data_IF_649501412563
#
_entry.id   IF_649501412563
#
_cell.length_a   1.000
_cell.length_b   1.000
_cell.length_c   1.000
_cell.angle_alpha   90.00
_cell.angle_beta   90.00
_cell.angle_gamma   90.00
#
_symmetry.space_group_name_H-M   'P 1'
#
loop_
_entity.id
_entity.type
_entity.pdbx_description
1 polymer ?
#
# COMPACT_ATOMS: atom_id res chain seq x y z
N UNK A 1 -0.36 21.38 11.63
CA UNK A 1 -0.61 20.62 12.81
C UNK A 1 -0.27 19.56 12.81
N UNK A 2 0.40 18.94 13.82
CA UNK A 2 0.59 17.89 14.09
C UNK A 2 -0.33 17.46 15.38
N UNK A 3 -1.49 16.23 14.67
CA UNK A 3 -2.50 15.76 16.06
C UNK A 3 -1.86 14.83 16.70
N UNK A 4 -2.52 14.42 18.04
CA UNK A 4 -1.75 13.14 18.60
C UNK A 4 -2.38 11.88 18.04
N UNK A 5 -1.16 11.44 18.23
CA UNK A 5 -1.50 9.68 17.49
C UNK A 5 -2.59 8.56 18.70
N UNK A 6 -3.61 8.07 17.97
CA UNK A 6 -3.63 7.02 18.68
C UNK A 6 -2.89 6.02 19.46
N UNK A 7 -3.58 6.37 20.75
CA UNK A 7 -2.79 5.30 21.54
C UNK A 7 -2.42 3.72 21.03
N UNK A 8 -3.99 3.49 20.65
CA UNK A 8 -4.45 2.30 19.80
C UNK A 8 -3.78 1.28 18.51
N UNK A 9 -3.06 2.65 18.07
CA UNK A 9 -2.28 2.30 17.47
C UNK A 9 -1.16 1.46 17.26
N UNK A 10 -0.79 2.03 18.39
CA UNK A 10 0.66 1.45 18.92
C UNK A 10 2.18 1.74 18.20
N UNK A 11 3.16 1.13 18.22
CA UNK A 11 4.20 1.67 17.71
C UNK A 11 5.24 0.93 16.95
N UNK A 12 5.42 1.87 15.74
CA UNK A 12 5.92 1.22 14.37
C UNK A 12 6.96 0.24 14.69
N UNK A 13 6.19 -1.22 13.73
CA UNK A 13 7.60 -2.87 13.88
C UNK A 13 8.59 -2.05 13.26
N UNK A 14 9.71 -2.80 14.22
CA UNK A 14 11.02 -3.11 13.99
C UNK A 14 11.21 -3.46 13.23
N UNK A 15 11.30 -4.99 12.70
CA UNK A 15 12.04 -5.79 11.69
C UNK A 15 12.26 -4.57 10.50
N UNK A 16 11.58 -3.95 9.83
CA UNK A 16 12.34 -3.57 8.38
C UNK A 16 13.32 -2.74 8.76
N UNK A 17 14.26 -2.47 10.06
CA UNK A 17 15.18 -2.14 10.30
C UNK A 17 16.31 -3.15 9.80
N UNK A 18 16.00 -4.46 10.16
CA UNK A 18 16.68 -5.31 9.82
C UNK A 18 16.92 -5.67 8.37
N UNK A 19 15.79 -5.44 7.54
CA UNK A 19 15.63 -5.54 6.21
C UNK A 19 16.27 -4.81 5.37
N UNK A 20 16.26 -3.56 5.63
CA UNK A 20 17.38 -2.43 5.68
C UNK A 20 18.61 -2.47 5.60
N UNK A 21 18.79 -3.23 6.40
CA UNK A 21 20.70 -3.81 6.90
C UNK A 21 20.76 -4.27 5.90
N UNK A 22 20.24 -5.75 5.57
CA UNK A 22 20.68 -6.76 5.35
C UNK A 22 20.48 -6.46 3.56
N UNK A 23 19.68 -5.65 3.00
CA UNK A 23 19.46 -5.72 1.58
C UNK A 23 20.49 -4.18 1.36
N UNK A 24 20.67 -3.20 2.17
CA UNK A 24 21.56 -2.32 2.48
C UNK A 24 23.36 -3.04 1.88
N UNK A 25 23.50 -4.07 2.86
CA UNK A 25 24.85 -5.08 2.09
C UNK A 25 24.88 -5.52 1.19
N UNK A 26 23.58 -6.30 0.48
CA UNK A 26 23.33 -6.53 -0.79
C UNK A 26 23.64 -5.50 -1.28
N UNK A 27 22.83 -4.36 -1.69
CA UNK A 27 23.17 -3.26 -2.40
C UNK A 27 24.26 -3.05 -2.73
N UNK A 28 24.89 -2.84 -1.25
CA UNK A 28 26.91 -2.70 -1.85
C UNK A 28 27.51 -3.66 -2.54
N UNK A 29 27.52 -5.15 -1.96
CA UNK A 29 28.07 -6.00 -2.54
C UNK A 29 27.76 -6.19 -4.24
N UNK A 30 26.50 -6.05 -5.04
CA UNK A 30 26.14 -6.22 -5.90
C UNK A 30 26.73 -4.87 -6.54
N UNK A 31 27.13 -3.85 -5.81
CA UNK A 31 27.61 -3.08 -6.74
C UNK A 31 29.16 -3.00 -6.97
N UNK A 32 29.71 -3.91 -6.15
CA UNK A 32 31.15 -3.92 -6.11
C UNK A 32 31.20 -5.09 -7.37
N UNK A 33 29.94 -6.21 -7.83
CA UNK A 33 29.73 -6.84 -8.99
C UNK A 33 29.86 -6.61 -10.12
N UNK A 34 29.05 -4.88 -10.02
CA UNK A 34 28.67 -4.39 -11.38
C UNK A 34 30.32 -3.44 -11.63
N UNK A 35 30.76 -2.88 -10.63
CA UNK A 35 31.86 -2.10 -11.26
C UNK A 35 32.82 -3.41 -11.59
N UNK A 36 33.32 -4.11 -10.78
CA UNK A 36 34.41 -5.07 -11.30
C UNK A 36 34.01 -5.73 -12.67
N UNK A 37 32.99 -6.17 -13.08
CA UNK A 37 32.62 -6.68 -14.43
C UNK A 37 32.63 -5.75 -15.07
N UNK A 38 32.18 -3.87 -15.34
CA UNK A 38 32.45 -3.26 -16.29
C UNK A 38 33.95 -3.11 -16.55
N UNK A 39 34.78 -3.02 -15.25
CA UNK A 39 36.60 -2.65 -15.22
C UNK A 39 36.88 -4.18 -16.03
N UNK A 40 36.18 -5.23 -16.40
CA UNK A 40 37.00 -6.37 -16.33
C UNK A 40 35.78 -6.41 -18.05
N UNK A 41 35.36 -5.51 -18.52
CA UNK A 41 35.00 -5.98 -19.96
C UNK A 41 33.73 -6.83 -19.95
N UNK A 42 33.57 -7.60 -18.87
CA UNK A 42 32.69 -8.61 -18.29
C UNK A 42 30.94 -8.09 -18.33
N UNK A 43 30.85 -7.60 -19.66
CA UNK A 43 29.47 -7.48 -19.55
C UNK A 43 28.13 -8.13 -18.57
N UNK A 44 28.28 -9.42 -19.41
CA UNK A 44 27.50 -9.95 -18.12
C UNK A 44 27.06 -10.30 -16.44
N UNK A 45 28.54 -9.86 -16.03
CA UNK A 45 28.84 -9.92 -14.63
C UNK A 45 28.20 -8.40 -14.37
N UNK A 46 29.01 -7.58 -15.30
CA UNK A 46 28.36 -5.80 -15.07
C UNK A 46 26.42 -5.60 -15.33
N UNK A 47 25.69 -6.64 -15.66
CA UNK A 47 24.36 -6.58 -15.61
C UNK A 47 23.82 -7.33 -14.65
N UNK A 48 24.52 -8.30 -14.34
CA UNK A 48 24.37 -9.32 -12.93
C UNK A 48 24.01 -8.27 -11.80
N UNK A 49 25.22 -7.41 -11.78
CA UNK A 49 25.55 -6.62 -10.40
C UNK A 49 24.46 -5.47 -10.41
N UNK A 50 24.80 -4.64 -11.16
CA UNK A 50 23.26 -4.11 -11.37
C UNK A 50 21.81 -4.23 -11.40
N UNK A 51 21.29 -5.38 -12.13
CA UNK A 51 19.91 -5.91 -11.56
C UNK A 51 19.94 -5.99 -10.04
N UNK A 52 21.20 -6.66 -9.47
CA UNK A 52 20.85 -6.80 -8.35
C UNK A 52 21.04 -5.73 -7.54
N UNK A 53 21.54 -4.94 -7.51
CA UNK A 53 21.83 -3.55 -7.19
C UNK A 53 20.39 -2.87 -7.00
N UNK A 54 19.90 -3.13 -7.89
CA UNK A 54 18.44 -2.18 -8.17
C UNK A 54 17.75 -3.10 -7.53
N UNK A 55 17.18 -4.67 -7.39
CA UNK A 55 16.58 -5.32 -6.57
C UNK A 55 16.62 -5.11 -4.63
N UNK A 56 17.98 -4.91 -4.45
CA UNK A 56 18.03 -4.61 -2.92
C UNK A 56 18.14 -3.17 -2.87
N UNK A 57 18.02 -2.10 -3.31
CA UNK A 57 17.82 -0.79 -3.41
C UNK A 57 16.47 -0.45 -2.83
N UNK A 58 15.50 -1.73 -4.07
CA UNK A 58 13.95 -1.20 -3.97
C UNK A 58 13.99 -1.96 -2.75
N UNK A 59 14.32 -3.30 -2.51
CA UNK A 59 13.56 -3.68 -0.92
C UNK A 59 14.11 -2.99 0.10
N UNK A 60 15.55 -1.95 0.18
CA UNK A 60 15.47 -1.56 1.05
C UNK A 60 14.75 0.22 0.89
N UNK A 61 14.08 1.06 -0.04
CA UNK A 61 13.34 1.77 -0.24
C UNK A 61 11.60 1.38 -0.17
N UNK A 62 11.56 0.15 -0.15
CA UNK A 62 10.18 -0.24 0.73
C UNK A 62 10.03 -0.63 1.88
N UNK A 63 11.19 -1.15 2.41
CA UNK A 63 11.29 -1.51 3.63
C UNK A 63 11.35 0.25 4.60
N UNK A 64 12.21 1.10 4.14
CA UNK A 64 12.46 2.54 4.64
C UNK A 64 10.65 3.12 4.82
N UNK A 65 10.42 3.31 3.77
CA UNK A 65 8.81 3.54 3.37
C UNK A 65 7.60 2.49 4.47
N UNK A 66 7.75 1.46 5.23
CA UNK A 66 7.24 0.75 6.37
C UNK A 66 7.97 1.52 7.62
N UNK A 67 9.25 1.58 7.47
CA UNK A 67 9.74 2.49 9.00
C UNK A 67 8.91 3.29 9.11
N UNK A 68 8.51 4.52 8.48
CA UNK A 68 8.00 5.38 8.29
C UNK A 68 6.79 5.64 9.06
N UNK A 69 6.50 6.05 10.43
CA UNK A 69 5.11 6.34 10.84
C UNK A 69 4.95 7.47 9.87
N UNK A 70 3.69 7.08 8.96
CA UNK A 70 2.99 7.88 8.10
C UNK A 70 2.31 8.84 8.85
N UNK A 71 3.03 9.98 8.96
CA UNK A 71 2.93 11.46 9.72
C UNK A 71 3.54 12.47 8.48
N UNK A 72 2.77 12.41 7.61
CA UNK A 72 3.27 14.01 6.49
C UNK A 72 2.57 14.89 7.19
N UNK A 73 3.23 15.67 7.36
CA UNK A 73 3.27 17.23 7.93
C UNK A 73 2.12 18.08 7.14
N UNK A 74 2.06 17.49 5.87
CA UNK A 74 0.77 18.45 5.00
C UNK A 74 -0.40 17.11 5.77
N UNK A 75 -1.24 18.48 5.14
CA UNK A 75 -3.12 17.54 4.93
C UNK A 75 -2.73 16.55 3.74
N UNK A 76 -1.83 16.10 2.89
CA UNK A 76 -1.60 15.51 2.00
C UNK A 76 -2.64 16.48 0.37
N UNK A 77 -2.56 15.28 -0.32
CA UNK A 77 -3.52 15.33 -1.72
C UNK A 77 -5.14 15.21 -1.49
N UNK A 78 -5.67 16.11 -0.76
CA UNK A 78 -6.98 16.40 -0.49
C UNK A 78 -7.49 16.79 -1.56
N UNK A 79 -8.84 15.63 -2.63
CA UNK A 79 -9.04 17.09 -3.45
C UNK A 79 -10.66 16.52 -3.16
N UNK A 80 -11.49 17.67 -3.51
CA UNK A 80 -12.82 17.37 -4.16
C UNK A 80 -13.05 17.02 -5.47
N UNK A 81 -14.26 15.72 -5.29
CA UNK A 81 -14.40 15.13 -6.62
C UNK A 81 -15.73 14.88 -6.60
N UNK A 82 -16.34 14.86 -7.46
CA UNK A 82 -17.78 14.93 -7.81
C UNK A 82 -18.32 13.24 -7.74
N UNK A 83 -18.65 12.75 -7.07
CA UNK A 83 -18.73 11.19 -7.75
C UNK A 83 -19.73 11.04 -8.71
N UNK A 84 -20.19 10.13 -8.91
CA UNK A 84 -20.71 9.00 -10.10
C UNK A 84 -22.14 9.45 -9.82
N UNK A 85 -22.43 9.72 -8.84
CA UNK A 85 -24.16 10.42 -8.46
C UNK A 85 -24.36 11.70 -8.77
N UNK A 86 -22.93 12.80 -9.10
CA UNK A 86 -23.25 14.18 -9.28
C UNK A 86 -22.99 15.19 -8.07
N UNK A 87 -22.72 14.39 -6.59
CA UNK A 87 -22.18 15.06 -5.28
C UNK A 87 -21.04 15.16 -5.24
N UNK A 88 -20.63 16.96 -4.99
CA UNK A 88 -19.42 16.97 -4.26
C UNK A 88 -19.03 16.27 -3.28
N UNK A 89 -18.00 15.27 -2.78
CA UNK A 89 -17.08 14.94 -2.17
C UNK A 89 -15.96 15.10 -1.75
N UNK A 90 -15.48 15.15 -0.68
CA UNK A 90 -13.90 15.07 -0.33
C UNK A 90 -13.27 13.48 -0.71
N UNK A 91 -12.48 13.46 -1.75
CA UNK A 91 -11.66 12.32 -1.81
C UNK A 91 -10.43 12.12 -1.40
N UNK A 92 -9.94 11.48 -0.91
CA UNK A 92 -8.52 10.96 -0.27
C UNK A 92 -8.24 9.82 -1.08
N UNK A 93 -7.17 10.15 -2.42
CA UNK A 93 -6.41 9.30 -3.23
C UNK A 93 -5.62 8.04 -1.67
N UNK A 94 -6.09 6.90 -2.25
CA UNK A 94 -5.07 6.14 -1.60
C UNK A 94 -3.58 6.10 -2.40
N UNK A 95 -2.28 6.49 -1.96
CA UNK A 95 -0.84 6.02 -1.78
C UNK A 95 -0.43 4.74 -2.83
N UNK A 96 -0.44 5.21 -4.19
CA UNK A 96 -0.13 4.45 -5.16
C UNK A 96 1.75 3.51 -4.65
N UNK A 97 2.45 4.72 -4.32
CA UNK A 97 3.90 4.31 -4.20
C UNK A 97 4.26 2.84 -3.85
N UNK A 98 3.19 2.05 -2.56
CA UNK A 98 3.64 0.14 -2.30
C UNK A 98 3.67 -0.19 -3.46
N UNK A 99 2.77 -0.13 -4.01
CA UNK A 99 2.33 -0.84 -5.85
C UNK A 99 2.94 -0.62 -6.91
N UNK A 100 3.23 0.59 -6.91
CA UNK A 100 4.70 0.99 -8.06
C UNK A 100 5.96 0.37 -7.79
N UNK A 101 6.33 0.57 -6.26
CA UNK A 101 7.50 -0.32 -5.63
C UNK A 101 7.53 -1.89 -6.14
N UNK A 102 5.93 -2.50 -5.69
CA UNK A 102 6.14 -3.82 -6.08
C UNK A 102 6.32 -4.19 -7.13
N UNK A 103 5.49 -3.54 -8.50
CA UNK A 103 5.71 -3.82 -9.88
C UNK A 103 7.61 -3.66 -10.24
N UNK A 104 8.32 -2.47 -9.70
CA UNK A 104 9.62 -2.48 -10.09
C UNK A 104 10.63 -3.59 -9.30
N UNK A 105 9.68 -4.00 -7.94
CA UNK A 105 10.20 -5.12 -7.10
C UNK A 105 10.18 -6.55 -8.00
N UNK A 106 9.50 -6.52 -8.95
CA UNK A 106 8.89 -7.47 -9.20
C UNK A 106 9.57 -8.03 -11.12
N UNK A 107 9.57 -6.20 -11.87
CA UNK A 107 10.83 -6.59 -12.94
C UNK A 107 11.80 -6.40 -12.25
N UNK A 108 12.57 -5.91 -11.82
CA UNK A 108 13.79 -6.16 -11.79
C UNK A 108 14.37 -7.32 -10.54
N UNK A 109 13.88 -8.11 -9.97
CA UNK A 109 13.65 -9.52 -9.51
C UNK A 109 13.87 -10.48 -10.80
N UNK A 110 12.64 -9.77 -11.72
CA UNK A 110 12.81 -11.13 -12.54
C UNK A 110 14.24 -11.04 -13.82
N UNK A 111 14.31 -9.70 -14.46
CA UNK A 111 15.27 -9.75 -14.47
C UNK A 111 16.46 -9.94 -13.73
N UNK A 112 17.02 -9.62 -12.74
CA UNK A 112 17.79 -10.22 -11.98
C UNK A 112 17.80 -12.34 -12.26
N UNK A 113 16.78 -12.61 -12.04
CA UNK A 113 16.55 -14.23 -12.17
C UNK A 113 16.88 -14.36 -13.41
N UNK A 114 17.13 -13.47 -14.32
CA UNK A 114 17.26 -14.21 -15.99
C UNK A 114 18.84 -14.12 -16.25
N UNK A 115 19.09 -13.07 -15.10
CA UNK A 115 20.78 -12.71 -15.14
C UNK A 115 20.88 -14.05 -14.53
N UNK A 116 21.05 -13.88 -13.32
CA UNK A 116 21.20 -15.53 -12.51
C UNK A 116 21.35 -16.79 -13.51
N UNK A 117 20.10 -17.14 -14.50
CA UNK A 117 19.89 -17.55 -15.12
C UNK A 117 21.23 -18.04 -16.68
N UNK A 118 21.16 -16.70 -17.23
CA UNK A 118 22.22 -16.33 -18.20
C UNK A 118 23.43 -16.80 -17.75
N UNK A 119 24.03 -16.30 -16.75
CA UNK A 119 25.17 -16.28 -15.87
C UNK A 119 25.59 -18.06 -15.74
N UNK A 120 24.53 -18.63 -15.25
CA UNK A 120 24.72 -20.42 -14.79
C UNK A 120 24.92 -21.03 -16.33
N UNK A 121 24.07 -20.79 -17.08
CA UNK A 121 24.34 -21.51 -18.13
C UNK A 121 26.12 -21.02 -19.52
N UNK A 122 26.07 -20.05 -19.38
CA UNK A 122 27.38 -19.25 -19.93
C UNK A 122 28.82 -19.79 -19.42
N UNK A 123 28.45 -20.39 -17.71
CA UNK A 123 30.33 -20.99 -17.38
C UNK A 123 30.01 -22.51 -18.06
N UNK A 124 31.52 -22.03 -18.89
CA UNK A 124 31.74 -22.87 -19.98
C UNK A 124 32.05 -24.13 -19.31
N UNK A 125 32.31 -23.98 -17.96
CA UNK A 125 32.77 -25.54 -17.32
C UNK A 125 31.59 -26.39 -17.21
N UNK A 126 30.49 -26.35 -17.18
CA UNK A 126 29.32 -26.69 -16.30
C UNK A 126 28.38 -27.75 -17.01
N UNK A 127 28.60 -29.00 -16.86
CA UNK A 127 27.17 -29.86 -16.93
C UNK A 127 25.92 -29.79 -17.34
N UNK A 128 25.46 -30.90 -18.09
CA UNK A 128 23.95 -30.51 -17.85
C UNK A 128 23.12 -30.57 -16.40
N UNK A 129 23.49 -30.89 -15.76
CA UNK A 129 23.09 -30.36 -14.42
C UNK A 129 22.63 -28.77 -13.97
N UNK A 130 23.41 -27.72 -14.36
CA UNK A 130 23.43 -26.64 -14.55
C UNK A 130 22.66 -25.83 -15.26
N UNK A 131 22.40 -26.07 -16.19
CA UNK A 131 21.43 -25.76 -17.28
C UNK A 131 20.05 -26.34 -16.90
N UNK A 132 19.52 -27.58 -15.98
CA UNK A 132 18.57 -28.32 -15.40
C UNK A 132 18.19 -27.07 -14.42
N UNK A 133 19.60 -26.56 -13.71
CA UNK A 133 19.09 -25.41 -12.70
C UNK A 133 18.35 -24.07 -13.24
N UNK A 134 18.79 -24.18 -14.69
CA UNK A 134 18.46 -22.41 -15.06
C UNK A 134 16.95 -22.47 -15.36
N UNK A 135 16.45 -23.50 -15.81
CA UNK A 135 14.79 -23.75 -15.50
C UNK A 135 14.04 -22.88 -15.04
N UNK A 136 14.36 -23.68 -13.58
CA UNK A 136 13.15 -23.15 -12.24
C UNK A 136 13.89 -21.58 -12.30
N UNK A 137 14.43 -21.25 -12.53
CA UNK A 137 15.03 -19.31 -12.63
C UNK A 137 14.32 -18.55 -13.58
N UNK A 138 14.38 -19.27 -15.08
CA UNK A 138 13.63 -18.80 -15.81
C UNK A 138 11.88 -18.54 -15.51
N UNK A 139 11.19 -19.55 -15.03
CA UNK A 139 9.72 -20.17 -14.51
C UNK A 139 9.68 -18.74 -13.99
N UNK A 140 10.45 -18.65 -12.85
CA UNK A 140 10.28 -17.79 -11.55
C UNK A 140 10.21 -16.38 -11.51
N UNK A 141 11.26 -16.40 -12.91
CA UNK A 141 11.23 -14.86 -13.73
C UNK A 141 9.98 -14.44 -14.88
N UNK A 142 9.31 -15.28 -15.33
CA UNK A 142 8.67 -15.48 -15.96
C UNK A 142 7.07 -15.21 -15.19
N UNK A 143 6.86 -15.55 -14.08
CA UNK A 143 6.32 -15.82 -12.98
C UNK A 143 6.08 -14.31 -12.04
N UNK A 144 7.32 -13.80 -12.16
CA UNK A 144 7.30 -12.56 -11.59
C UNK A 144 6.63 -11.36 -12.60
N UNK A 145 7.45 -11.44 -13.82
CA UNK A 145 6.70 -10.25 -14.73
C UNK A 145 5.22 -10.45 -14.69
N UNK A 146 4.58 -11.66 -14.85
CA UNK A 146 3.50 -12.00 -14.96
C UNK A 146 2.37 -11.08 -13.48
N UNK A 147 3.37 -11.40 -12.18
CA UNK A 147 2.56 -10.44 -10.82
C UNK A 147 2.52 -8.99 -11.46
N UNK A 148 3.97 -9.28 -12.27
CA UNK A 148 4.48 -7.25 -12.15
C UNK A 148 2.59 -6.46 -13.20
N UNK A 149 2.64 -7.33 -14.02
CA UNK A 149 1.77 -7.09 -15.37
C UNK A 149 0.33 -6.78 -14.51
N UNK A 150 -0.19 -8.06 -13.61
CA UNK A 150 -1.18 -7.76 -12.36
C UNK A 150 -1.55 -6.72 -11.54
N UNK A 151 -0.06 -6.17 -10.90
CA UNK A 151 0.09 -5.40 -10.06
C UNK A 151 -0.05 -4.14 -11.36
N UNK A 152 0.65 -4.10 -12.09
CA UNK A 152 0.23 -2.51 -13.33
C UNK A 152 -1.05 -2.67 -13.63
N UNK A 153 -1.70 -3.56 -13.59
CA UNK A 153 -3.43 -3.59 -14.35
C UNK A 153 -4.43 -3.29 -12.81
N UNK A 154 -3.80 -3.39 -11.79
CA UNK A 154 -4.22 -2.98 -10.33
C UNK A 154 -4.03 -1.56 -9.97
N UNK A 155 -2.97 -1.19 -10.81
CA UNK A 155 -2.92 0.53 -10.50
C UNK A 155 -3.91 1.10 -11.04
N UNK A 156 -4.38 0.67 -12.33
CA UNK A 156 -5.38 1.77 -12.83
C UNK A 156 -6.76 2.06 -12.12
N UNK A 157 -6.73 1.23 -11.45
CA UNK A 157 -8.11 1.09 -10.99
C UNK A 157 -7.61 2.12 -9.58
N UNK A 158 -9.09 3.18 -9.94
CA UNK A 158 -9.05 4.02 -8.77
C UNK A 158 -9.21 3.88 -7.74
N UNK A 159 -8.50 4.32 -6.07
CA UNK A 159 -8.17 4.48 -4.86
C UNK A 159 -8.46 5.01 -4.23
N UNK A 160 -9.67 4.94 -3.56
CA UNK A 160 -9.95 6.01 -2.25
C UNK A 160 -10.72 5.69 -1.45
N UNK A 161 -10.71 6.68 -0.16
CA UNK A 161 -11.74 7.11 0.48
C UNK A 161 -12.16 8.18 0.07
N UNK A 162 -13.42 8.25 0.14
CA UNK A 162 -14.14 9.74 -0.16
C UNK A 162 -15.28 9.64 0.94
N UNK A 163 -15.28 10.80 1.53
CA UNK A 163 -16.08 11.47 2.72
C UNK A 163 -17.12 12.33 1.66
N UNK A 164 -18.69 11.84 1.87
CA UNK A 164 -19.43 12.68 1.30
C UNK A 164 -20.27 12.94 2.54
N UNK A 165 -21.47 13.97 2.17
CA UNK A 165 -22.43 14.48 3.42
C UNK A 165 -23.19 13.31 3.82
N UNK A 166 -23.17 12.12 3.08
CA UNK A 166 -24.40 11.04 3.07
C UNK A 166 -23.57 10.02 3.76
N UNK A 167 -22.64 9.82 3.78
CA UNK A 167 -21.56 8.61 4.44
C UNK A 167 -20.09 8.60 3.91
N UNK A 168 -19.51 7.31 4.54
CA UNK A 168 -18.27 6.82 4.24
C UNK A 168 -18.11 6.18 3.09
N UNK A 169 -17.34 6.21 1.90
CA UNK A 169 -16.99 5.26 0.52
C UNK A 169 -15.47 5.13 0.62
N UNK A 170 -15.27 3.94 0.94
CA UNK A 170 -13.86 2.98 0.22
C UNK A 170 -13.87 1.85 -0.95
N UNK A 171 -13.34 2.78 -1.45
CA UNK A 171 -12.92 1.67 -2.41
C UNK A 171 -11.32 1.53 -2.76
N UNK A 172 -11.21 0.21 -2.79
CA UNK A 172 -9.89 -0.73 -2.16
C UNK A 172 -8.87 -0.86 -3.93
N UNK A 173 -10.20 -0.53 -4.56
CA UNK A 173 -9.98 -1.24 -6.10
C UNK A 173 -10.32 -2.67 -6.72
N UNK A 174 -10.28 -3.36 -5.47
CA UNK A 174 -10.78 -5.33 -5.58
C UNK A 174 -12.55 -4.92 -4.88
N UNK A 175 -12.72 -3.88 -4.12
CA UNK A 175 -13.94 -3.71 -3.27
C UNK A 175 -14.70 -2.18 -3.40
N UNK A 176 -15.44 -1.52 -3.43
CA UNK A 176 -16.14 -0.42 -3.15
C UNK A 176 -17.62 -0.99 -2.31
N UNK A 177 -17.21 0.15 -0.81
CA UNK A 177 -17.99 -0.05 0.04
C UNK A 177 -18.36 1.17 0.74
N UNK A 178 -19.84 1.56 0.52
CA UNK A 178 -20.45 2.27 1.24
C UNK A 178 -21.53 2.05 2.45
N UNK A 179 -21.08 3.18 3.40
CA UNK A 179 -21.79 3.13 4.57
C UNK A 179 -22.19 4.34 4.65
N UNK A 180 -23.69 4.82 5.31
CA UNK A 180 -24.36 6.02 5.83
C UNK A 180 -23.89 6.22 7.05
N UNK A 181 -23.45 7.57 7.38
CA UNK A 181 -23.42 8.46 8.81
C UNK A 181 -23.77 7.98 9.72
N UNK A 182 -25.31 7.66 9.52
CA UNK A 182 -26.24 7.04 10.52
C UNK A 182 -25.95 5.67 10.89
N UNK A 183 -25.72 4.93 10.19
CA UNK A 183 -25.64 3.37 9.85
C UNK A 183 -24.49 3.15 10.90
N UNK A 184 -23.13 3.69 11.31
CA UNK A 184 -21.84 4.05 12.14
C UNK A 184 -22.33 3.91 13.11
N UNK A 185 -22.08 2.41 14.15
CA UNK A 185 -22.42 2.84 15.71
C UNK A 185 -21.04 2.58 16.42
N UNK A 186 -19.86 2.86 15.91
CA UNK A 186 -19.04 2.53 16.33
C UNK A 186 -17.62 2.84 15.60
N UNK A 187 -16.53 3.55 15.67
CA UNK A 187 -15.34 4.41 15.00
C UNK A 187 -14.49 4.01 16.20
N UNK A 188 -13.11 2.85 16.01
CA UNK A 188 -12.20 2.38 17.05
C UNK A 188 -10.91 2.32 16.12
N UNK A 189 -9.40 3.60 16.75
CA UNK A 189 -8.47 3.17 16.29
C UNK A 189 -8.07 1.89 17.33
N UNK A 190 -7.49 1.15 16.16
CA UNK A 190 -6.76 -0.34 16.54
C UNK A 190 -5.66 -0.74 15.79
N UNK A 191 -4.86 -1.93 16.44
CA UNK A 191 -3.96 -2.45 15.95
C UNK A 191 -4.77 -3.99 15.23
N UNK A 192 -5.11 -4.04 14.32
CA UNK A 192 -6.00 -5.10 14.02
C UNK A 192 -4.50 -6.15 12.61
N UNK A 193 -5.07 -7.58 12.58
CA UNK A 193 -4.46 -8.11 11.62
C UNK A 193 -5.72 -7.43 10.66
N UNK A 194 -5.16 -7.28 9.42
CA UNK A 194 -5.86 -7.50 7.88
C UNK A 194 -6.58 -8.37 7.24
N UNK A 195 -6.04 -9.54 8.01
CA UNK A 195 -6.01 -10.98 7.35
C UNK A 195 -7.39 -11.57 8.32
N UNK A 196 -7.44 -11.18 9.24
CA UNK A 196 -8.31 -11.80 10.07
C UNK A 196 -7.86 -12.82 11.22
N UNK A 197 -6.80 -12.65 11.49
CA UNK A 197 -6.10 -13.38 12.29
C UNK A 197 -5.18 -14.29 11.66
N UNK A 198 -4.90 -14.59 10.31
CA UNK A 198 -4.11 -15.28 9.79
C UNK A 198 -2.74 -14.62 9.38
N UNK A 199 -2.62 -13.49 10.17
CA UNK A 199 -0.71 -13.10 10.39
C UNK A 199 -1.04 -12.33 11.57
N UNK A 200 0.09 -12.33 12.13
CA UNK A 200 0.81 -12.00 13.08
C UNK A 200 1.19 -10.34 13.45
N UNK A 201 0.81 -9.84 11.69
CA UNK A 201 0.99 -8.84 11.63
C UNK A 201 -0.12 -7.60 11.72
N UNK A 202 0.10 -6.88 12.80
CA UNK A 202 -0.87 -5.90 13.27
C UNK A 202 -0.22 -4.70 12.64
N UNK A 203 -1.35 -3.86 12.04
CA UNK A 203 -0.87 -2.83 11.20
C UNK A 203 -2.07 -1.63 12.43
N UNK A 204 -1.39 -0.24 12.02
CA UNK A 204 -2.61 0.59 12.69
C UNK A 204 -3.91 0.45 11.34
N UNK A 205 -5.22 0.81 11.96
CA UNK A 205 -6.20 0.82 11.30
C UNK A 205 -7.60 1.37 11.86
N UNK A 206 -8.21 2.44 10.89
CA UNK A 206 -9.60 2.91 11.84
C UNK A 206 -10.72 1.73 11.47
N UNK A 207 -11.59 0.84 12.27
CA UNK A 207 -12.10 0.45 12.27
C UNK A 207 -13.79 1.06 12.28
N UNK A 208 -14.89 1.15 11.10
CA UNK A 208 -15.19 1.63 11.28
C UNK A 208 -16.97 0.77 10.96
N UNK A 209 -17.10 0.15 12.44
CA UNK A 209 -18.19 -0.58 12.82
C UNK A 209 -20.00 0.08 12.21
N UNK A 210 -20.52 -1.04 11.50
CA UNK A 210 -21.92 -0.60 11.08
C UNK A 210 -22.99 -0.91 12.30
N UNK A 211 -24.41 -0.64 12.17
CA UNK A 211 -25.17 -1.37 12.76
C UNK A 211 -25.78 -2.70 12.62
N UNK A 212 -25.87 -2.96 11.45
CA UNK A 212 -25.93 -3.98 10.66
C UNK A 212 -24.97 -4.41 9.45
N UNK A 213 -24.27 -5.31 9.00
CA UNK A 213 -23.78 -5.93 7.78
C UNK A 213 -24.16 -5.78 6.49
N UNK A 214 -25.32 -5.62 7.20
CA UNK A 214 -26.27 -5.46 5.60
C UNK A 214 -26.59 -3.73 5.14
N UNK A 215 -26.20 -2.96 6.06
CA UNK A 215 -25.84 -1.21 5.86
C UNK A 215 -24.12 -1.21 4.93
N UNK A 216 -23.72 -2.14 4.75
CA UNK A 216 -22.47 -1.76 3.62
C UNK A 216 -23.28 -1.96 2.96
N UNK A 217 -23.44 -1.41 1.95
CA UNK A 217 -23.50 -1.31 0.54
C UNK A 217 -22.14 -1.60 -0.25
N UNK A 218 -22.71 -2.92 -0.85
CA UNK A 218 -21.35 -3.46 -1.72
C UNK A 218 -22.01 -3.56 -3.35
N UNK A 219 -21.19 -3.39 -4.81
CA UNK A 219 -21.64 -3.44 -5.99
C UNK A 219 -22.16 -5.07 -6.02
N UNK A 220 -23.25 -5.47 -6.63
CA UNK A 220 -23.77 -6.66 -7.25
C UNK A 220 -22.50 -7.49 -7.53
N UNK A 221 -21.75 -7.12 -8.59
CA UNK A 221 -20.48 -8.04 -9.30
C UNK A 221 -19.53 -8.39 -8.00
N UNK A 222 -19.44 -7.63 -6.91
CA UNK A 222 -18.77 -8.26 -5.58
C UNK A 222 -19.44 -8.88 -4.87
N UNK A 223 -20.64 -9.29 -4.82
CA UNK A 223 -21.39 -10.22 -3.84
C UNK A 223 -20.63 -11.53 -3.99
N UNK A 224 -20.47 -12.08 -4.49
CA UNK A 224 -19.48 -13.53 -4.36
C UNK A 224 -18.89 -13.77 -3.41
N UNK A 225 -17.87 -12.29 -3.16
CA UNK A 225 -16.76 -11.98 -2.41
C UNK A 225 -17.80 -12.30 -1.29
N UNK A 226 -18.89 -11.68 -0.78
CA UNK A 226 -19.93 -11.70 0.06
C UNK A 226 -19.55 -12.86 1.33
N UNK A 227 -19.45 -13.98 0.96
CA UNK A 227 -19.22 -14.51 1.79
C UNK A 227 -18.10 -15.01 2.72
N UNK A 228 -17.03 -14.18 3.02
CA UNK A 228 -16.01 -14.04 3.03
C UNK A 228 -15.93 -12.86 4.31
N UNK A 229 -15.92 -12.50 5.76
CA UNK A 229 -15.40 -12.05 6.92
C UNK A 229 -14.74 -10.33 6.66
N UNK A 230 -15.05 -10.15 5.58
CA UNK A 230 -14.80 -8.37 5.09
C UNK A 230 -16.08 -7.40 4.93
N UNK A 231 -17.07 -7.82 5.70
CA UNK A 231 -18.19 -7.18 5.67
C UNK A 231 -18.73 -6.59 7.05
N UNK A 232 -18.20 -7.43 7.84
CA UNK A 232 -18.87 -6.92 9.21
C UNK A 232 -18.30 -5.15 9.99
N UNK A 233 -17.11 -4.56 9.06
CA UNK A 233 -16.46 -3.50 9.39
C UNK A 233 -15.97 -2.91 7.74
N UNK A 234 -16.15 -1.56 7.96
CA UNK A 234 -15.06 -0.67 6.88
C UNK A 234 -13.47 -0.88 8.00
N UNK A 235 -12.68 -1.00 7.30
CA UNK A 235 -11.01 -0.99 7.78
C UNK A 235 -10.68 -0.01 7.11
N UNK A 236 -10.34 1.17 7.34
CA UNK A 236 -9.77 2.09 6.75
C UNK A 236 -7.90 1.96 7.34
N UNK A 237 -6.94 1.84 6.35
CA UNK A 237 -5.69 1.78 7.21
C UNK A 237 -4.78 2.99 6.74
N UNK A 238 -4.34 3.56 7.61
CA UNK A 238 -4.45 5.14 7.76
C UNK A 238 -2.44 5.24 6.31
N UNK A 239 -1.76 4.22 6.84
CA UNK A 239 -0.79 4.28 5.81
C UNK A 239 -0.68 3.65 4.41
N UNK A 240 -2.05 4.02 4.19
CA UNK A 240 -1.96 3.51 2.71
C UNK A 240 -3.21 5.20 2.02
N UNK A 241 -2.85 5.79 3.08
CA UNK A 241 -3.41 7.34 2.42
C UNK A 241 -2.09 8.51 2.79
N UNK A 242 -2.22 9.41 1.77
CA UNK A 242 -0.86 10.30 1.92
C UNK A 242 -1.16 11.82 2.99
N UNK A 243 -2.15 11.05 3.90
CA UNK A 243 -2.56 12.19 4.87
C UNK A 243 -1.98 11.69 6.47
N UNK A 244 -1.69 11.94 7.44
CA UNK A 244 -1.32 11.94 8.99
C UNK A 244 -2.60 10.78 9.33
N UNK A 245 -2.67 10.03 9.88
CA UNK A 245 -3.39 8.67 10.33
C UNK A 245 -3.98 9.01 11.71
N UNK A 246 -3.42 10.62 12.41
CA UNK A 246 -4.55 10.78 13.48
C UNK A 246 -5.84 11.50 12.62
N UNK A 247 -4.82 12.34 11.49
CA UNK A 247 -5.74 13.77 10.98
C UNK A 247 -7.05 12.70 10.64
N UNK A 248 -6.73 11.79 10.21
CA UNK A 248 -7.29 10.96 9.11
C UNK A 248 -9.17 10.06 10.26
N UNK A 249 -8.38 9.83 11.39
CA UNK A 249 -8.65 9.47 12.05
C UNK A 249 -10.20 10.25 13.03
N UNK A 250 -9.33 11.44 13.12
CA UNK A 250 -10.05 12.24 14.03
C UNK A 250 -10.66 13.00 13.26
N UNK A 251 -10.77 13.54 11.38
CA UNK A 251 -11.56 13.92 10.88
C UNK A 251 -12.70 12.95 10.31
N UNK A 252 -12.59 11.59 10.68
CA UNK A 252 -13.82 10.69 10.41
C UNK A 252 -14.60 10.33 11.53
N UNK A 253 -13.71 11.00 12.88
CA UNK A 253 -14.73 10.66 13.80
C UNK A 253 -15.45 12.02 13.81
N UNK A 254 -14.85 13.04 14.10
CA UNK A 254 -15.32 14.23 14.06
C UNK A 254 -16.67 14.36 13.19
N UNK A 255 -17.16 14.16 11.58
CA UNK A 255 -17.85 14.13 10.92
C UNK A 255 -19.03 13.15 11.48
N UNK A 256 -18.39 11.96 11.74
CA UNK A 256 -19.09 10.59 12.49
C UNK A 256 -20.26 11.84 13.46
N UNK A 257 -19.65 12.55 14.50
CA UNK A 257 -20.36 13.36 15.74
C UNK A 257 -20.73 14.32 15.67
N UNK A 258 -20.75 15.33 14.48
CA UNK A 258 -21.10 16.58 13.97
C UNK A 258 -21.68 16.25 12.86
N UNK A 259 -23.25 15.66 13.14
CA UNK A 259 -24.29 15.53 11.74
C UNK A 259 -24.39 16.99 11.06
N UNK A 260 -24.20 18.39 11.89
CA UNK A 260 -24.66 19.89 11.41
C UNK A 260 -23.62 19.87 10.31
N UNK A 261 -22.20 19.93 10.44
CA UNK A 261 -21.06 19.90 9.56
C UNK A 261 -20.93 19.08 8.31
N UNK A 262 -21.23 18.29 7.85
CA UNK A 262 -21.47 17.47 7.52
C UNK A 262 -21.18 17.76 5.48
N UNK A 263 -21.91 18.49 5.94
CA UNK A 263 -22.89 19.63 4.67
C UNK A 263 -21.53 20.18 3.76
N UNK A 264 -20.33 20.18 4.69
CA UNK A 264 -18.94 21.09 4.73
C UNK A 264 -18.48 20.06 3.69
N UNK A 265 -18.88 19.20 3.67
CA UNK A 265 -17.55 17.81 3.16
C UNK A 265 -17.91 17.68 1.71
N UNK A 266 -18.83 18.80 1.21
CA UNK A 266 -19.18 19.24 0.15
C UNK A 266 -18.65 20.25 -0.37
N UNK A 267 -17.76 20.50 0.30
CA UNK A 267 -17.53 22.05 0.19
C UNK A 267 -16.04 22.11 0.07
N UNK A 268 -15.34 23.04 0.25
CA UNK A 268 -13.33 23.33 0.46
C UNK A 268 -13.66 23.38 1.93
N UNK A 269 -14.22 23.63 2.36
CA UNK A 269 -14.70 24.33 4.46
C UNK A 269 -14.07 23.02 4.58
N UNK A 270 -14.21 21.94 4.41
CA UNK A 270 -13.25 20.76 5.19
C UNK A 270 -12.21 20.46 5.23
N UNK A 271 -11.99 20.79 4.10
CA UNK A 271 -10.32 20.46 3.38
C UNK A 271 -9.88 21.55 4.37
N UNK A 272 -10.34 23.03 3.91
CA UNK A 272 -9.19 24.12 5.12
C UNK A 272 -9.12 23.34 6.67
N UNK A 273 -10.37 23.05 7.47
CA UNK A 273 -10.54 22.57 8.63
C UNK A 273 -9.56 21.05 8.59
N UNK A 274 -9.26 20.61 8.02
CA UNK A 274 -8.52 19.35 8.13
C UNK A 274 -7.10 19.95 7.72
N UNK A 275 -6.68 20.91 7.49
CA UNK A 275 -5.59 21.40 7.19
C UNK A 275 -5.14 22.30 8.29
N UNK A 276 -6.12 22.94 8.63
CA UNK A 276 -6.11 23.34 10.01
C UNK A 276 -5.66 22.41 11.45
N UNK A 277 -6.04 21.41 10.98
CA UNK A 277 -6.26 20.31 12.26
C UNK A 277 -7.51 20.47 13.46
N UNK A 278 -8.19 21.43 13.22
CA UNK A 278 -9.59 21.58 14.03
C UNK A 278 -10.79 20.55 13.62
N UNK A 279 -10.30 19.49 14.16
CA UNK A 279 -10.99 18.19 14.13
C UNK A 279 -10.97 17.46 15.64
N UNK A 280 -10.07 17.96 16.65
CA UNK A 280 -10.22 17.63 18.11
C UNK A 280 -11.40 17.89 19.06
N UNK A 281 -12.81 18.83 18.48
CA UNK A 281 -13.69 18.93 19.03
C UNK A 281 -14.27 17.81 20.10
#
# INVERSE_FOLDING_TARGET
MRLPWPTEFGRSPRWPIAAILFFGVGSLYYAAIAVGGMSAGDGIRAIFGASGLLLSALFVALSALRLRPHRPTSAGRIMLERNESGETAIALPMAHTSWFLGVLLCLSGGLFLVMLAVTRIASHSNGPAHTLLAIPLLAAALAAFAVAALLSAALRTPRRLVLSEHGVRQNNGALDQHLPWSAITAMTPTRADPTGGQSRRRIPMVLIRPHAPSDIAVPWRFRWFRQRTFLDVISVQPIAYPVDGGLLYYTLQFYWQHPELRPELASGAAIERMRRGDVLG
#
